data_IF_684898835824
#
_entry.id   IF_684898835824
#
_cell.length_a   1.000
_cell.length_b   1.000
_cell.length_c   1.000
_cell.angle_alpha   90.00
_cell.angle_beta   90.00
_cell.angle_gamma   90.00
#
_symmetry.space_group_name_H-M   'P 1'
#
loop_
_entity.id
_entity.type
_entity.pdbx_description
1 polymer ?
#
# COMPACT_ATOMS: atom_id res chain seq x y z
N UNK A 1 -11.36 5.81 -8.48
CA UNK A 1 -10.00 5.68 -9.24
C UNK A 1 -9.84 3.91 -8.07
N UNK A 2 -9.11 3.19 -8.92
CA UNK A 2 -9.51 1.73 -9.20
C UNK A 2 -7.86 1.65 -8.00
N UNK A 3 -7.64 0.62 -7.44
CA UNK A 3 -5.85 -0.08 -7.32
C UNK A 3 -6.54 -1.47 -8.25
N UNK A 4 -5.53 -2.55 -7.66
CA UNK A 4 -5.41 -4.02 -8.41
C UNK A 4 -4.49 -4.16 -6.96
N UNK A 5 -5.16 -5.77 -6.56
CA UNK A 5 -4.14 -5.96 -5.70
C UNK A 5 -3.42 -6.98 -5.83
N UNK A 6 -2.20 -7.10 -5.22
CA UNK A 6 -0.88 -7.41 -5.46
C UNK A 6 -1.17 -9.04 -5.50
N UNK A 7 -1.06 -9.65 -6.29
CA UNK A 7 -1.96 -11.48 -6.33
C UNK A 7 -0.24 -12.18 -6.33
N UNK A 8 0.55 -11.61 -6.97
CA UNK A 8 1.98 -12.76 -7.16
C UNK A 8 3.08 -12.68 -6.19
N UNK A 9 3.42 -14.11 -5.31
CA UNK A 9 4.58 -13.54 -4.79
C UNK A 9 5.73 -13.05 -5.03
N UNK A 10 6.35 -13.17 -6.56
CA UNK A 10 7.34 -12.55 -6.47
C UNK A 10 7.21 -11.02 -6.47
N UNK A 11 6.35 -10.53 -6.76
CA UNK A 11 5.82 -9.03 -6.71
C UNK A 11 6.49 -8.68 -5.57
N UNK A 12 5.75 -9.15 -4.36
CA UNK A 12 6.17 -8.97 -2.94
C UNK A 12 7.55 -9.04 -2.65
N UNK A 13 8.00 -10.16 -3.21
CA UNK A 13 9.20 -10.50 -2.62
C UNK A 13 10.35 -9.24 -3.44
N UNK A 14 9.95 -8.80 -5.14
CA UNK A 14 10.77 -7.90 -5.22
C UNK A 14 10.70 -6.33 -4.53
N UNK A 15 9.36 -6.48 -4.26
CA UNK A 15 9.13 -5.36 -3.50
C UNK A 15 9.85 -5.04 -2.12
N UNK A 16 9.97 -5.89 -1.50
CA UNK A 16 10.94 -5.93 -0.13
C UNK A 16 12.31 -5.90 -0.57
N UNK A 17 12.74 -6.67 -1.66
CA UNK A 17 14.30 -6.73 -1.68
C UNK A 17 14.38 -5.20 -2.34
N UNK A 18 13.92 -4.05 -3.57
CA UNK A 18 14.14 -3.39 -4.08
C UNK A 18 13.09 -2.17 -3.74
N UNK A 19 12.21 -2.44 -2.74
CA UNK A 19 11.57 -0.98 -2.71
C UNK A 19 12.07 0.11 -1.42
N UNK A 20 11.59 1.31 -1.58
CA UNK A 20 12.04 2.19 -0.89
C UNK A 20 10.98 1.76 0.42
N UNK A 21 11.39 2.00 1.57
CA UNK A 21 10.22 1.72 2.72
C UNK A 21 10.43 2.61 3.85
N UNK A 22 9.19 3.14 4.76
CA UNK A 22 9.03 4.16 5.70
C UNK A 22 8.38 3.42 6.95
N UNK A 23 8.92 3.10 8.06
CA UNK A 23 8.62 2.27 9.07
C UNK A 23 8.22 3.37 10.23
N UNK A 24 6.30 2.58 10.21
CA UNK A 24 5.75 3.46 11.11
C UNK A 24 5.16 3.39 12.25
N UNK A 25 4.30 3.96 13.05
CA UNK A 25 4.04 3.59 14.33
C UNK A 25 3.18 2.16 14.50
N UNK A 26 2.18 2.08 12.91
CA UNK A 26 0.79 1.16 13.11
C UNK A 26 1.44 0.12 11.66
N UNK A 27 2.37 0.56 10.84
CA UNK A 27 2.47 -0.09 9.40
C UNK A 27 4.13 0.03 9.28
N UNK A 28 4.66 -0.82 8.33
CA UNK A 28 5.60 -0.07 7.42
C UNK A 28 5.08 -0.49 5.70
N UNK A 29 5.64 0.97 5.34
CA UNK A 29 5.34 1.31 3.69
C UNK A 29 6.22 0.63 3.19
N UNK A 30 5.94 0.06 1.87
CA UNK A 30 7.34 -0.17 0.55
C UNK A 30 6.67 0.21 -0.49
N UNK A 31 7.39 0.70 -0.97
CA UNK A 31 6.93 1.11 -2.04
C UNK A 31 7.99 0.97 -3.25
N UNK A 32 7.74 0.35 -5.05
CA UNK A 32 8.47 0.54 -6.09
C UNK A 32 8.05 0.47 -7.20
N UNK A 33 8.26 1.24 -8.41
CA UNK A 33 7.79 1.24 -9.56
C UNK A 33 7.73 0.00 -10.31
N UNK A 34 6.20 0.18 -10.72
CA UNK A 34 5.40 -0.99 -11.35
C UNK A 34 5.87 -0.36 -12.60
N UNK A 35 6.94 -1.01 -13.56
CA UNK A 35 7.66 -1.04 -14.77
C UNK A 35 6.58 -1.50 -15.42
N UNK A 36 5.58 -3.31 -15.32
CA UNK A 36 5.13 -3.51 -15.64
C UNK A 36 3.67 -2.36 -16.04
N UNK A 37 3.22 -1.76 -15.22
CA UNK A 37 2.13 -0.95 -15.78
C UNK A 37 2.14 0.41 -16.55
N UNK A 38 3.74 0.63 -16.45
CA UNK A 38 4.37 1.81 -17.02
C UNK A 38 4.28 1.27 -18.88
N UNK A 39 4.67 0.01 -18.70
CA UNK A 39 4.99 -0.38 -20.26
C UNK A 39 3.55 -0.15 -20.31
N UNK A 40 2.61 -1.02 -19.98
CA UNK A 40 1.11 -1.24 -20.68
C UNK A 40 0.43 0.33 -20.90
N UNK A 41 0.92 1.19 -19.94
CA UNK A 41 0.77 2.99 -20.47
C UNK A 41 0.93 3.57 -21.46
N UNK A 42 2.07 3.04 -21.83
CA UNK A 42 2.73 3.65 -22.98
C UNK A 42 1.81 2.74 -24.39
N UNK A 43 2.06 1.78 -24.25
CA UNK A 43 1.64 0.45 -25.22
C UNK A 43 -0.08 1.11 -25.85
N UNK A 44 -0.66 1.66 -24.15
CA UNK A 44 -2.00 2.12 -24.83
C UNK A 44 -2.13 3.29 -24.27
N UNK A 45 -2.19 4.18 -24.34
CA UNK A 45 -2.83 5.67 -23.61
C UNK A 45 -4.07 5.86 -23.18
N UNK A 46 -4.67 4.72 -23.64
CA UNK A 46 -6.26 5.16 -23.18
C UNK A 46 -6.12 4.36 -22.26
N UNK A 47 -5.25 3.78 -21.39
CA UNK A 47 -5.78 2.90 -20.53
C UNK A 47 -4.97 4.08 -19.37
N UNK A 48 -5.12 4.38 -17.79
CA UNK A 48 -4.49 4.75 -16.71
C UNK A 48 -3.46 3.61 -16.14
N UNK A 49 -2.55 3.93 -15.58
CA UNK A 49 -1.67 3.73 -14.28
C UNK A 49 -2.80 3.79 -13.61
N UNK A 50 -2.78 2.79 -12.82
CA UNK A 50 -3.10 2.65 -11.40
C UNK A 50 -2.15 1.21 -10.20
N UNK A 51 -2.11 1.87 -9.29
CA UNK A 51 -1.62 1.18 -8.31
C UNK A 51 -1.54 -0.21 -8.05
N UNK A 52 -1.02 -0.99 -7.57
CA UNK A 52 -1.04 -2.47 -7.33
C UNK A 52 -0.76 -2.55 -5.98
N UNK A 53 -1.28 -2.61 -4.81
CA UNK A 53 -1.53 -2.81 -3.52
C UNK A 53 -1.60 -3.85 -2.80
N UNK A 54 -0.96 -4.05 -2.32
CA UNK A 54 -0.92 -5.34 -0.95
C UNK A 54 -0.46 -5.49 0.24
N UNK A 55 -1.52 -6.04 0.91
CA UNK A 55 -1.56 -5.92 2.53
C UNK A 55 -1.07 -7.07 3.41
N UNK A 56 -0.07 -7.07 4.31
CA UNK A 56 0.27 -8.61 4.88
C UNK A 56 0.05 -8.14 6.23
N UNK A 57 -0.51 -9.01 6.84
CA UNK A 57 -0.44 -9.26 7.99
C UNK A 57 -0.45 -10.69 8.85
N UNK A 58 1.05 -10.80 9.26
CA UNK A 58 1.60 -11.90 9.89
C UNK A 58 0.75 -12.84 11.08
N UNK A 59 0.90 -13.86 11.01
CA UNK A 59 0.02 -14.37 12.27
C UNK A 59 0.39 -14.26 13.20
N UNK A 60 1.86 -13.54 13.66
CA UNK A 60 2.04 -12.79 14.86
C UNK A 60 0.96 -11.97 15.34
N UNK A 61 0.76 -11.72 13.94
CA UNK A 61 -0.75 -10.03 14.68
C UNK A 61 -1.98 -10.79 15.61
N UNK A 62 -2.16 -11.93 15.08
CA UNK A 62 -3.12 -12.37 15.60
C UNK A 62 -4.07 -13.60 15.26
N UNK A 63 -5.26 -13.60 15.56
CA UNK A 63 -6.10 -15.21 15.20
C UNK A 63 -6.63 -14.63 13.59
N UNK A 64 -7.10 -15.26 13.21
CA UNK A 64 -7.52 -15.16 11.56
C UNK A 64 -8.41 -13.75 11.46
N UNK A 65 -9.01 -13.81 12.65
CA UNK A 65 -10.52 -12.86 12.72
C UNK A 65 -9.76 -11.39 12.81
N UNK A 66 -8.83 -11.54 13.63
CA UNK A 66 -7.82 -10.21 14.11
C UNK A 66 -6.73 -9.59 13.08
N UNK A 67 -6.87 -10.71 12.48
CA UNK A 67 -6.00 -10.12 10.98
C UNK A 67 -6.85 -9.84 9.78
N UNK A 68 -7.71 -10.38 9.71
CA UNK A 68 -8.99 -9.79 8.76
C UNK A 68 -9.56 -8.43 9.07
N UNK A 69 -9.89 -8.06 10.14
CA UNK A 69 -9.81 -6.92 10.84
C UNK A 69 -8.91 -5.74 10.31
N UNK A 70 -7.65 -6.11 10.87
CA UNK A 70 -6.66 -5.14 10.23
C UNK A 70 -6.47 -5.25 8.78
N UNK A 71 -6.78 -5.97 8.18
CA UNK A 71 -6.53 -5.92 6.64
C UNK A 71 -7.70 -4.94 6.04
N UNK A 72 -8.69 -5.18 7.03
CA UNK A 72 -9.87 -4.24 6.50
C UNK A 72 -9.64 -2.72 6.91
N UNK A 73 -9.22 -2.25 8.24
CA UNK A 73 -8.69 -1.22 8.51
C UNK A 73 -7.95 -0.48 7.54
N UNK A 74 -7.00 -1.30 7.38
CA UNK A 74 -5.36 -0.89 6.16
C UNK A 74 -5.98 -0.42 4.89
N UNK A 75 -7.09 -1.42 4.43
CA UNK A 75 -7.69 -0.98 3.23
C UNK A 75 -8.63 0.09 3.48
N UNK A 76 -9.38 0.00 4.25
CA UNK A 76 -10.28 1.53 4.25
C UNK A 76 -9.10 2.79 3.97
N UNK A 77 -8.07 2.95 5.00
CA UNK A 77 -7.51 4.15 5.14
C UNK A 77 -6.88 4.48 3.75
N UNK A 78 -6.54 3.44 3.17
CA UNK A 78 -5.70 3.17 1.80
C UNK A 78 -6.50 4.05 0.88
N UNK A 79 -7.98 3.69 1.20
CA UNK A 79 -8.75 3.73 -0.34
C UNK A 79 -9.49 5.36 0.31
N UNK A 80 -9.50 5.60 1.05
CA UNK A 80 -9.96 7.32 1.95
C UNK A 80 -8.42 7.92 1.61
N UNK A 81 -7.26 7.59 1.64
CA UNK A 81 -6.07 8.60 1.36
C UNK A 81 -6.02 8.84 -0.16
N UNK A 82 -6.56 7.67 -1.32
CA UNK A 82 -6.34 7.24 -2.52
C UNK A 82 -8.00 8.50 -3.10
N UNK A 83 -8.44 8.74 -2.63
CA UNK A 83 -9.91 9.63 -2.83
C UNK A 83 -9.41 10.68 -2.28
N UNK A 84 -8.63 11.05 -1.20
CA UNK A 84 -8.77 12.66 -1.01
C UNK A 84 -7.44 13.15 -1.05
N UNK A 85 -6.84 12.54 -0.96
CA UNK A 85 -5.17 13.05 -1.73
C UNK A 85 -4.76 12.30 -3.26
N UNK A 86 -3.82 13.12 -3.72
CA UNK A 86 -3.20 12.85 -4.69
C UNK A 86 -1.81 12.05 -4.44
N UNK A 87 -2.44 10.76 -4.89
CA UNK A 87 -1.36 9.28 -4.94
C UNK A 87 -1.21 8.98 -6.03
N UNK A 88 0.55 9.34 -6.78
CA UNK A 88 1.14 8.61 -7.70
C UNK A 88 0.70 7.34 -8.15
N UNK A 89 0.38 7.07 -9.27
CA UNK A 89 0.16 6.15 -9.95
C UNK A 89 0.77 5.07 -10.97
N UNK A 90 1.15 3.46 -11.01
CA UNK A 90 2.23 3.34 -11.34
C UNK A 90 3.01 2.44 -10.26
N UNK A 91 2.61 2.58 -8.89
CA UNK A 91 3.37 1.75 -8.37
C UNK A 91 3.28 0.48 -7.65
N UNK A 92 3.90 -0.27 -7.23
CA UNK A 92 3.39 -0.87 -6.75
C UNK A 92 4.01 -1.03 -4.84
N UNK A 93 2.92 -1.51 -4.62
CA UNK A 93 2.49 -0.42 -2.58
C UNK A 93 2.29 -1.55 -1.66
N UNK A 94 3.25 -2.21 -1.24
CA UNK A 94 3.16 -2.62 -0.30
C UNK A 94 2.67 -2.39 1.30
N UNK A 95 1.55 -2.77 2.44
CA UNK A 95 1.54 -2.62 3.20
C UNK A 95 1.68 -3.24 4.74
N UNK A 96 2.66 -3.53 5.46
CA UNK A 96 2.74 -4.35 6.49
C UNK A 96 2.55 -4.11 7.91
N UNK A 97 1.79 -5.01 8.45
CA UNK A 97 1.26 -4.59 9.59
C UNK A 97 2.00 -4.49 10.69
N UNK A 98 1.85 -3.77 11.84
CA UNK A 98 3.20 -4.26 12.81
C UNK A 98 1.74 -4.54 13.68
N UNK A 99 2.63 -4.78 15.27
CA UNK A 99 1.77 -5.75 16.36
C UNK A 99 0.92 -4.63 16.74
N UNK A 100 1.46 -2.95 17.03
CA UNK A 100 0.24 -2.20 17.64
C UNK A 100 -0.99 -2.06 16.50
N UNK A 101 -1.18 -2.36 15.01
CA UNK A 101 -2.30 -2.31 14.58
C UNK A 101 -3.43 -2.73 14.53
N UNK A 102 -3.04 -4.18 15.77
CA UNK A 102 -4.47 -4.55 16.75
C UNK A 102 -5.24 -3.77 17.07
N UNK A 103 -4.74 -2.87 17.81
CA UNK A 103 -5.62 -1.89 18.70
C UNK A 103 -5.69 -0.16 17.75
N UNK A 104 -5.14 0.21 16.60
CA UNK A 104 -5.00 1.21 15.88
C UNK A 104 -6.51 1.38 15.21
N UNK A 105 -7.07 2.69 14.68
CA UNK A 105 -8.25 2.67 14.08
C UNK A 105 -7.91 2.89 12.54
N UNK A 106 -8.93 3.10 12.02
CA UNK A 106 -8.53 3.25 10.31
C UNK A 106 -7.92 4.84 10.18
N UNK A 107 -8.37 5.73 11.48
CA UNK A 107 -8.26 6.88 11.10
C UNK A 107 -6.44 7.18 11.47
N UNK A 108 -6.29 6.39 12.82
CA UNK A 108 -4.51 6.11 13.14
C UNK A 108 -3.71 5.58 12.12
N UNK A 109 -3.64 4.93 10.97
CA UNK A 109 -3.62 3.94 10.17
C UNK A 109 -3.32 4.84 9.14
N UNK A 110 -4.07 5.74 8.27
CA UNK A 110 -4.88 6.41 7.44
C UNK A 110 -3.62 7.90 7.24
N UNK A 111 -3.10 8.34 8.81
CA UNK A 111 -2.38 9.13 9.43
C UNK A 111 -0.67 8.65 9.17
N UNK A 112 -0.76 7.15 9.33
CA UNK A 112 0.65 6.76 8.93
C UNK A 112 0.98 6.63 7.42
N UNK A 113 0.26 5.89 6.94
CA UNK A 113 0.20 6.02 5.62
C UNK A 113 0.33 7.10 4.67
N UNK A 114 -0.51 8.65 5.29
CA UNK A 114 -0.39 9.53 4.91
C UNK A 114 0.97 10.06 4.63
N UNK A 115 1.53 10.38 6.26
CA UNK A 115 2.91 10.54 6.54
C UNK A 115 3.96 9.49 5.06
N UNK A 116 3.66 8.30 5.26
CA UNK A 116 4.69 7.72 4.87
C UNK A 116 4.68 7.57 2.92
N UNK A 117 3.74 8.05 2.61
CA UNK A 117 3.48 8.36 1.12
C UNK A 117 4.10 9.56 0.91
N UNK A 118 3.61 10.62 1.53
CA UNK A 118 4.74 11.62 1.78
C UNK A 118 6.30 11.90 1.90
N UNK A 119 6.87 11.08 2.54
CA UNK A 119 7.83 10.47 2.50
C UNK A 119 8.45 10.14 1.80
N UNK A 120 7.92 8.93 0.84
CA UNK A 120 8.23 8.16 -0.16
C UNK A 120 7.89 9.06 -1.70
N UNK A 121 7.52 10.17 -1.64
CA UNK A 121 7.30 11.01 -2.93
C UNK A 121 6.31 10.24 -3.75
N UNK A 122 5.32 10.03 -2.65
CA UNK A 122 4.31 9.63 -3.63
C UNK A 122 2.80 10.48 -3.51
N UNK A 123 3.21 11.15 -2.78
CA UNK A 123 2.24 12.22 -2.44
C UNK A 123 2.35 13.25 -4.02
N UNK A 124 0.92 13.46 -4.61
CA UNK A 124 1.34 14.28 -5.93
C UNK A 124 0.82 15.61 -5.80
N UNK A 125 0.98 16.35 -6.02
CA UNK A 125 1.13 16.97 -7.05
C UNK A 125 1.55 17.23 -8.53
#
# INVERSE_FOLDING_TARGET
MKNIAISENHLYKKVYAKGDKVFCKHIVVYVLTDYHAARLARANPLKTKVNRVGITVSKKIGKAVVRSRVRRIIREAYRLIETEENVKKGKLIVIVARDSAVTAKSTDIKSDLSYALSKLGMSGE
#
